data_IF_751899379936
#
_entry.id   IF_751899379936
#
_cell.length_a   1.000
_cell.length_b   1.000
_cell.length_c   1.000
_cell.angle_alpha   90.00
_cell.angle_beta   90.00
_cell.angle_gamma   90.00
#
_symmetry.space_group_name_H-M   'P 1'
#
loop_
_entity.id
_entity.type
_entity.pdbx_description
1 polymer ?
#
# COMPACT_ATOMS: atom_id res chain seq x y z
N UNK A 1 -18.39 71.05 20.73
CA UNK A 1 -17.13 70.55 20.68
C UNK A 1 -17.39 68.93 20.36
N UNK A 2 -16.55 69.13 18.93
CA UNK A 2 -16.41 67.47 18.28
C UNK A 2 -15.36 66.98 18.62
N UNK A 3 -15.80 65.89 19.49
CA UNK A 3 -14.68 64.59 20.15
C UNK A 3 -14.27 64.02 18.56
N UNK A 4 -13.23 64.03 18.69
CA UNK A 4 -12.54 62.56 17.81
C UNK A 4 -12.19 61.97 18.18
N UNK A 5 -12.61 60.75 17.48
CA UNK A 5 -12.09 59.53 18.07
C UNK A 5 -11.23 58.85 17.60
N UNK A 6 -10.20 58.49 17.74
CA UNK A 6 -9.36 58.08 16.48
C UNK A 6 -9.06 56.44 17.58
N UNK A 7 -9.63 55.10 16.03
CA UNK A 7 -9.55 54.54 16.44
C UNK A 7 -7.88 53.85 15.97
N UNK A 8 -7.13 53.19 17.13
CA UNK A 8 -5.54 52.76 16.19
C UNK A 8 -6.23 51.35 16.01
N UNK A 9 -5.31 51.05 14.69
CA UNK A 9 -5.87 49.80 14.09
C UNK A 9 -5.07 48.70 15.12
N UNK A 10 -5.34 47.63 15.48
CA UNK A 10 -4.74 46.58 16.27
C UNK A 10 -4.30 45.72 15.61
N UNK A 11 -3.22 46.02 15.74
CA UNK A 11 -2.15 45.16 14.90
C UNK A 11 -2.50 43.40 15.43
N UNK A 12 -3.06 42.80 13.94
CA UNK A 12 -3.22 41.48 14.46
C UNK A 12 -1.60 41.04 14.50
N UNK A 13 -0.83 40.48 15.27
CA UNK A 13 0.14 39.69 15.14
C UNK A 13 -0.13 38.33 15.02
N UNK A 14 -0.66 38.16 13.13
CA UNK A 14 -0.88 36.80 12.77
C UNK A 14 0.61 36.12 13.16
N UNK A 15 0.85 35.39 13.62
CA UNK A 15 1.84 34.16 13.32
C UNK A 15 1.86 33.79 11.99
N UNK A 16 2.90 33.41 11.66
CA UNK A 16 2.48 32.30 10.42
C UNK A 16 2.04 31.45 10.69
N UNK A 17 1.29 30.55 10.14
CA UNK A 17 0.71 29.24 10.38
C UNK A 17 2.03 28.41 10.42
N UNK A 18 2.17 27.80 11.80
CA UNK A 18 3.12 26.22 11.57
C UNK A 18 2.54 25.74 10.51
N UNK A 19 3.56 25.75 9.26
CA UNK A 19 3.27 24.59 8.14
C UNK A 19 3.73 23.12 9.10
N UNK A 20 2.91 22.57 9.37
CA UNK A 20 2.82 20.93 10.01
C UNK A 20 4.20 20.45 9.22
N UNK A 21 5.72 20.18 9.35
CA UNK A 21 6.18 19.21 8.46
C UNK A 21 5.69 18.25 7.98
N UNK A 22 5.25 17.74 7.06
CA UNK A 22 5.19 16.80 6.34
C UNK A 22 5.62 15.51 6.70
N UNK A 23 5.86 14.32 7.74
CA UNK A 23 6.52 13.86 8.32
C UNK A 23 6.94 12.45 6.85
N UNK A 24 8.15 12.65 7.15
CA UNK A 24 8.66 11.71 6.31
C UNK A 24 8.84 10.55 6.49
N UNK A 25 8.14 9.36 6.25
CA UNK A 25 8.19 8.24 6.64
C UNK A 25 9.20 7.53 5.16
N UNK A 26 9.87 6.59 6.28
CA UNK A 26 10.57 5.68 5.43
C UNK A 26 10.74 4.35 5.43
N UNK A 27 11.29 3.67 4.62
CA UNK A 27 11.01 2.00 4.41
C UNK A 27 12.07 1.00 4.31
N UNK A 28 12.20 0.15 4.77
CA UNK A 28 13.58 -0.68 4.42
C UNK A 28 12.84 -2.00 3.47
N UNK A 29 13.25 -2.17 2.19
CA UNK A 29 12.69 -2.93 1.49
C UNK A 29 13.75 -3.59 1.18
N UNK A 30 13.10 -5.19 1.38
CA UNK A 30 14.49 -6.51 1.48
C UNK A 30 13.67 -7.27 0.14
N UNK A 31 14.42 -7.83 -0.96
CA UNK A 31 14.11 -8.89 -1.95
C UNK A 31 14.32 -10.12 -1.52
N UNK A 32 13.35 -10.86 -1.74
CA UNK A 32 13.02 -12.55 -1.50
C UNK A 32 13.79 -12.94 -2.39
N UNK A 33 13.12 -14.49 -2.44
CA UNK A 33 13.41 -15.13 -3.77
C UNK A 33 12.29 -15.11 -5.16
N UNK A 34 13.01 -15.20 -6.37
CA UNK A 34 11.57 -15.08 -7.63
C UNK A 34 10.95 -16.26 -7.36
N UNK A 35 9.56 -15.52 -7.93
CA UNK A 35 8.16 -16.59 -7.97
C UNK A 35 8.12 -16.45 -9.00
N UNK A 36 7.40 -18.01 -9.48
CA UNK A 36 6.84 -18.25 -10.98
C UNK A 36 5.32 -17.80 -10.86
N UNK A 37 4.47 -17.66 -12.04
CA UNK A 37 3.46 -17.74 -11.96
C UNK A 37 3.02 -17.32 -13.11
N UNK A 38 1.99 -18.17 -13.80
CA UNK A 38 1.73 -18.62 -15.37
C UNK A 38 2.89 -18.11 -16.24
N UNK A 39 3.30 -17.54 -16.71
CA UNK A 39 4.36 -17.17 -18.10
C UNK A 39 5.28 -15.95 -17.65
N UNK A 40 5.20 -15.79 -15.96
CA UNK A 40 5.47 -14.57 -15.79
C UNK A 40 6.52 -14.80 -14.36
N UNK A 41 7.41 -13.62 -13.67
CA UNK A 41 7.51 -14.06 -12.83
C UNK A 41 7.70 -12.45 -11.75
N UNK A 42 7.16 -12.84 -10.64
CA UNK A 42 7.72 -11.87 -9.58
C UNK A 42 8.88 -12.22 -8.47
N UNK A 43 9.01 -11.19 -7.73
CA UNK A 43 9.72 -11.20 -6.32
C UNK A 43 9.14 -11.04 -4.93
N UNK A 44 9.67 -11.89 -4.60
CA UNK A 44 8.60 -11.54 -2.93
C UNK A 44 9.31 -10.55 -2.22
N UNK A 45 8.33 -9.70 -1.83
CA UNK A 45 8.98 -8.74 -1.15
C UNK A 45 8.48 -7.96 0.25
N UNK A 46 9.35 -7.45 0.82
CA UNK A 46 9.12 -7.37 2.37
C UNK A 46 9.37 -5.35 2.75
N UNK A 47 8.36 -5.31 3.58
CA UNK A 47 9.24 -3.52 3.81
C UNK A 47 9.07 -3.90 5.07
N UNK A 48 9.94 -3.25 5.92
CA UNK A 48 10.06 -3.34 7.22
C UNK A 48 9.88 -4.69 7.97
N UNK A 49 10.00 -6.16 7.26
CA UNK A 49 9.78 -6.70 7.86
C UNK A 49 8.23 -7.53 7.41
N UNK A 50 7.37 -6.60 6.49
CA UNK A 50 5.89 -7.19 6.23
C UNK A 50 5.60 -6.78 4.88
N UNK A 51 4.97 -7.95 4.50
CA UNK A 51 4.62 -8.61 3.16
C UNK A 51 4.17 -7.05 2.57
N UNK A 52 5.13 -7.03 1.18
CA UNK A 52 5.04 -6.20 -0.06
C UNK A 52 4.84 -6.25 -0.93
N UNK A 53 4.29 -5.29 -2.15
CA UNK A 53 3.96 -5.73 -3.59
C UNK A 53 4.20 -4.64 -4.73
N UNK A 54 4.55 -5.69 -5.36
CA UNK A 54 4.88 -4.57 -6.74
C UNK A 54 3.80 -4.16 -7.12
N UNK A 55 3.51 -2.88 -7.43
CA UNK A 55 2.59 -2.37 -8.28
C UNK A 55 2.32 -2.35 -9.64
N UNK A 56 3.68 -2.11 -10.32
CA UNK A 56 4.05 -2.01 -11.60
C UNK A 56 4.75 -2.95 -12.06
N UNK A 57 3.81 -4.63 -12.79
CA UNK A 57 4.82 -5.69 -12.93
C UNK A 57 5.32 -5.72 -14.05
N UNK A 58 5.02 -4.59 -15.21
CA UNK A 58 5.85 -4.53 -16.37
C UNK A 58 7.23 -3.63 -16.41
N UNK A 59 7.42 -2.63 -15.10
CA UNK A 59 8.91 -2.00 -14.80
C UNK A 59 9.84 -3.01 -14.14
N UNK A 60 11.27 -2.95 -14.36
CA UNK A 60 12.10 -3.42 -13.04
C UNK A 60 11.77 -3.68 -12.18
N UNK A 61 12.32 -5.03 -11.63
CA UNK A 61 12.34 -4.70 -10.23
C UNK A 61 13.33 -3.78 -9.76
N UNK A 62 12.60 -3.62 -8.33
CA UNK A 62 13.34 -2.69 -7.42
C UNK A 62 14.10 -3.19 -6.80
N UNK A 63 15.21 -2.69 -5.99
CA UNK A 63 16.71 -2.94 -5.39
C UNK A 63 16.57 -3.16 -4.19
N UNK A 64 16.76 -3.86 -3.04
CA UNK A 64 16.76 -3.78 -2.10
C UNK A 64 17.49 -1.99 -1.28
N UNK A 65 16.94 -1.43 -0.76
CA UNK A 65 17.45 -0.30 0.20
C UNK A 65 16.26 0.24 1.06
N UNK A 66 16.60 1.36 1.40
CA UNK A 66 15.60 2.20 1.90
C UNK A 66 15.17 3.34 1.23
N UNK A 67 13.59 3.38 0.98
CA UNK A 67 12.95 4.18 0.58
C UNK A 67 11.66 5.46 1.05
N UNK A 68 11.69 6.56 0.84
CA UNK A 68 10.56 7.20 1.10
C UNK A 68 9.55 6.56 1.03
N UNK A 69 8.04 6.77 2.17
CA UNK A 69 6.99 6.34 1.65
C UNK A 69 6.10 7.23 2.03
N UNK A 70 4.46 7.35 1.51
CA UNK A 70 3.36 8.31 1.75
C UNK A 70 2.09 7.21 2.07
N UNK A 71 1.61 7.36 3.06
CA UNK A 71 0.70 6.97 3.93
C UNK A 71 -0.77 7.33 2.94
N UNK A 72 -1.01 5.90 2.83
CA UNK A 72 -2.24 5.40 2.19
C UNK A 72 -3.70 5.87 2.91
N UNK A 73 -4.30 7.17 2.97
CA UNK A 73 -5.47 7.60 3.68
C UNK A 73 -6.70 7.14 3.71
N UNK A 74 -7.26 6.28 2.46
CA UNK A 74 -7.67 5.74 2.10
C UNK A 74 -7.97 4.91 0.45
N UNK A 75 -9.24 4.57 0.15
CA UNK A 75 -9.58 4.38 -0.88
C UNK A 75 -8.92 2.93 -1.31
N UNK A 76 -9.21 2.42 -2.47
CA UNK A 76 -9.49 0.88 -2.67
C UNK A 76 -8.36 -0.08 -2.64
N UNK A 77 -6.78 0.78 -3.07
CA UNK A 77 -5.43 -0.07 -2.94
C UNK A 77 -5.38 -0.28 -0.63
N UNK A 78 -5.45 0.78 -0.10
CA UNK A 78 -5.66 0.36 0.81
C UNK A 78 -6.52 -0.69 1.37
N UNK A 79 -7.42 -0.72 1.05
CA UNK A 79 -8.49 -1.74 1.20
C UNK A 79 -8.16 -3.19 0.98
N UNK A 80 -7.55 -3.18 -0.55
CA UNK A 80 -7.29 -3.95 -0.93
C UNK A 80 -5.96 -4.72 -0.17
N UNK A 81 -4.77 -3.88 0.20
CA UNK A 81 -3.54 -4.55 1.31
C UNK A 81 -3.76 -4.77 2.36
N UNK A 82 -5.09 -4.31 2.97
CA UNK A 82 -5.59 -4.92 3.97
C UNK A 82 -6.27 -6.47 4.05
N UNK A 83 -6.86 -6.71 2.88
CA UNK A 83 -7.56 -8.42 2.44
C UNK A 83 -7.09 -9.50 1.67
N UNK A 84 -5.70 -8.78 1.11
CA UNK A 84 -4.59 -9.86 -0.02
C UNK A 84 -3.85 -10.12 1.56
N UNK A 85 -3.40 -11.43 0.48
CA UNK A 85 -2.15 -12.16 1.24
C UNK A 85 -1.31 -11.18 2.58
N UNK A 86 -1.15 -11.67 3.50
CA UNK A 86 0.07 -10.67 3.99
C UNK A 86 -0.59 -9.65 4.79
N UNK A 87 -2.25 -9.34 4.53
CA UNK A 87 -2.83 -8.33 4.89
C UNK A 87 -3.66 -9.02 6.46
N UNK A 88 -4.13 -7.74 7.38
CA UNK A 88 -4.62 -8.50 8.47
C UNK A 88 -5.68 -8.64 8.22
N UNK A 89 -6.59 -8.74 7.33
CA UNK A 89 -7.73 -9.00 6.97
C UNK A 89 -7.79 -10.48 6.14
N UNK A 90 -6.80 -10.71 5.78
CA UNK A 90 -6.40 -12.01 4.97
C UNK A 90 -7.60 -12.77 5.41
N UNK A 91 -7.80 -13.46 6.46
CA UNK A 91 -8.38 -14.06 7.16
C UNK A 91 -9.72 -14.06 6.89
N UNK A 92 -9.93 -12.89 6.67
CA UNK A 92 -11.61 -12.85 6.91
C UNK A 92 -11.91 -13.04 5.30
N UNK A 93 -11.30 -12.31 4.52
CA UNK A 93 -11.51 -12.32 2.89
C UNK A 93 -11.56 -14.41 2.73
N UNK A 94 -10.67 -15.34 3.07
CA UNK A 94 -10.48 -16.61 2.57
C UNK A 94 -11.98 -16.92 3.39
N UNK A 95 -12.07 -17.13 4.62
CA UNK A 95 -13.34 -17.64 5.30
C UNK A 95 -14.55 -17.30 4.51
N UNK A 96 -14.70 -16.08 3.95
CA UNK A 96 -16.14 -15.88 3.05
C UNK A 96 -15.95 -16.02 1.75
N UNK A 97 -14.57 -16.30 1.25
CA UNK A 97 -14.97 -16.27 -0.77
C UNK A 97 -13.18 -17.58 -1.03
N UNK A 98 -12.75 -18.31 -0.18
CA UNK A 98 -11.73 -18.68 -0.60
C UNK A 98 -10.47 -18.34 -0.92
N UNK A 99 -9.52 -19.36 -1.48
CA UNK A 99 -7.86 -18.43 -1.56
C UNK A 99 -8.19 -17.83 -2.90
N UNK A 100 -6.82 -16.72 -3.14
CA UNK A 100 -6.85 -16.06 -4.24
C UNK A 100 -5.89 -16.96 -5.48
N UNK A 101 -5.66 -17.62 -4.95
CA UNK A 101 -5.49 -18.88 -5.87
C UNK A 101 -5.90 -19.51 -6.53
N UNK A 102 -5.71 -20.71 -7.53
CA UNK A 102 -7.11 -21.55 -7.95
C UNK A 102 -6.93 -23.04 -8.07
N UNK A 103 -5.88 -23.23 -7.03
CA UNK A 103 -6.08 -24.70 -6.57
C UNK A 103 -6.41 -25.26 -5.36
N UNK A 104 -7.17 -24.28 -4.82
CA UNK A 104 -8.45 -24.09 -4.53
C UNK A 104 -7.68 -25.02 -2.39
N UNK A 105 -6.61 -24.77 -2.94
CA UNK A 105 -5.98 -25.10 -0.99
C UNK A 105 -4.71 -23.62 -0.87
N UNK A 106 -4.05 -23.57 0.33
CA UNK A 106 -3.51 -22.78 0.33
C UNK A 106 -2.03 -22.46 0.24
N UNK A 107 -1.53 -22.37 -1.00
CA UNK A 107 -0.25 -22.65 -1.59
C UNK A 107 0.14 -20.94 -1.18
N UNK A 108 1.28 -20.77 -0.88
CA UNK A 108 1.86 -19.46 -0.30
C UNK A 108 2.20 -18.72 -1.02
N UNK A 109 2.87 -19.28 -2.45
CA UNK A 109 3.58 -19.06 -3.72
C UNK A 109 2.27 -18.36 -4.48
N UNK A 110 0.95 -19.13 -5.01
CA UNK A 110 -0.03 -18.75 -5.30
C UNK A 110 -0.94 -17.56 -4.98
N UNK A 111 -0.95 -17.70 -3.53
CA UNK A 111 -2.05 -16.45 -2.83
C UNK A 111 -0.51 -15.21 -2.83
N UNK A 112 0.49 -15.28 -2.48
CA UNK A 112 1.34 -14.09 -3.01
C UNK A 112 0.74 -13.82 -4.36
N UNK A 113 1.20 -14.27 -5.28
CA UNK A 113 1.61 -14.00 -6.92
C UNK A 113 -0.14 -12.99 -7.07
N UNK A 114 -0.96 -13.95 -6.61
CA UNK A 114 -2.27 -13.46 -7.20
C UNK A 114 -2.75 -11.96 -6.45
N UNK A 115 -2.40 -12.44 -5.21
CA UNK A 115 -2.79 -10.59 -4.31
C UNK A 115 -1.90 -9.93 -4.98
N UNK A 116 -0.20 -10.13 -5.59
CA UNK A 116 0.40 -9.36 -6.11
C UNK A 116 -0.42 -8.52 -7.49
N UNK A 117 -1.07 -9.42 -8.91
CA UNK A 117 -1.55 -9.06 -9.05
C UNK A 117 -3.51 -8.31 -9.40
N UNK A 118 -3.84 -8.65 -8.26
CA UNK A 118 -4.83 -7.66 -7.47
C UNK A 118 -4.27 -6.02 -6.94
N UNK A 119 -3.33 -6.06 -5.96
CA UNK A 119 -2.97 -5.33 -5.64
C UNK A 119 -2.62 -3.98 -7.04
N UNK A 120 -1.73 -4.87 -7.65
CA UNK A 120 -1.65 -4.18 -9.08
C UNK A 120 -2.74 -3.44 -9.35
N UNK A 121 -3.87 -4.47 -9.87
CA UNK A 121 -5.14 -4.03 -10.81
C UNK A 121 -5.64 -2.55 -10.09
N UNK A 122 -5.50 -2.55 -8.30
CA UNK A 122 -6.05 -1.33 -7.62
C UNK A 122 -5.46 -0.30 -7.70
N UNK A 123 -4.20 -0.16 -8.56
CA UNK A 123 -3.30 0.69 -8.86
C UNK A 123 -3.37 1.19 -9.77
N UNK A 124 -3.10 0.42 -11.34
CA UNK A 124 -3.13 0.42 -12.08
C UNK A 124 -4.39 0.78 -13.29
N UNK A 125 -5.38 0.70 -12.73
CA UNK A 125 -6.70 -0.19 -13.05
C UNK A 125 -7.14 -0.06 -14.35
N UNK A 126 -6.22 -0.99 -15.20
CA UNK A 126 -5.82 -1.90 -16.23
C UNK A 126 -5.43 -3.36 -16.04
N UNK A 127 -5.42 -3.73 -17.44
CA UNK A 127 -4.75 -5.40 -17.20
C UNK A 127 -3.74 -5.67 -17.46
N UNK A 128 -2.74 -4.43 -17.39
CA UNK A 128 -1.38 -4.85 -17.08
C UNK A 128 -1.08 -5.59 -15.95
N UNK A 129 -1.98 -5.20 -14.69
CA UNK A 129 -1.63 -6.00 -13.87
C UNK A 129 -1.91 -7.24 -13.97
N UNK A 130 -2.42 -7.83 -14.67
CA UNK A 130 -2.91 -9.27 -14.88
C UNK A 130 -1.61 -9.81 -16.09
N UNK A 131 -0.71 -9.31 -16.43
CA UNK A 131 0.77 -9.82 -17.65
C UNK A 131 1.10 -11.18 -16.73
N UNK A 132 1.32 -12.53 -17.78
CA UNK A 132 1.58 -13.78 -17.62
C UNK A 132 0.23 -14.45 -16.94
N UNK A 133 -0.79 -13.90 -16.25
CA UNK A 133 -1.89 -14.88 -16.04
C UNK A 133 -3.01 -15.22 -17.48
N UNK A 134 -3.87 -16.07 -17.46
CA UNK A 134 -4.89 -16.74 -19.03
C UNK A 134 -5.58 -14.89 -18.19
N UNK A 135 -6.37 -14.86 -19.94
CA UNK A 135 -7.78 -14.37 -19.93
C UNK A 135 -8.54 -14.48 -18.65
N UNK A 136 -8.91 -16.06 -18.97
CA UNK A 136 -9.81 -16.38 -17.21
C UNK A 136 -9.36 -16.29 -16.16
N UNK A 137 -8.30 -16.49 -15.90
CA UNK A 137 -7.44 -16.20 -14.43
C UNK A 137 -8.05 -14.82 -14.31
N UNK A 138 -7.39 -13.59 -15.00
CA UNK A 138 -7.41 -12.10 -15.31
C UNK A 138 -8.89 -12.05 -15.03
N UNK A 139 -9.57 -12.68 -15.45
CA UNK A 139 -11.61 -12.47 -15.30
C UNK A 139 -11.86 -12.66 -13.67
N UNK A 140 -11.34 -13.70 -13.54
CA UNK A 140 -11.22 -14.55 -12.08
C UNK A 140 -11.24 -13.81 -11.06
N UNK A 141 -9.64 -13.14 -11.30
CA UNK A 141 -9.24 -11.89 -10.11
C UNK A 141 -9.71 -10.83 -10.19
N UNK A 142 -10.40 -10.48 -11.23
CA UNK A 142 -10.72 -9.08 -11.46
C UNK A 142 -12.03 -9.19 -10.74
N UNK A 143 -12.85 -10.87 -10.48
CA UNK A 143 -14.25 -10.78 -9.36
C UNK A 143 -13.84 -10.79 -8.04
N UNK A 144 -12.88 -11.39 -7.62
CA UNK A 144 -12.39 -11.11 -6.75
C UNK A 144 -12.01 -9.68 -6.00
N UNK A 145 -11.44 -9.19 -6.85
CA UNK A 145 -10.80 -7.58 -6.75
C UNK A 145 -12.29 -6.99 -5.76
N UNK A 146 -13.30 -7.14 -6.84
CA UNK A 146 -15.35 -6.35 -6.75
C UNK A 146 -15.18 -7.20 -5.27
N UNK A 147 -15.03 -8.75 -4.72
CA UNK A 147 -15.43 -9.08 -3.31
C UNK A 147 -14.82 -8.30 -2.28
N UNK A 148 -13.91 -7.63 -2.20
CA UNK A 148 -13.18 -6.52 -1.62
C UNK A 148 -13.26 -5.64 -1.81
N UNK A 149 -14.25 -4.76 -2.77
CA UNK A 149 -14.53 -3.47 -2.62
C UNK A 149 -15.61 -3.23 -1.90
N UNK A 150 -16.66 -4.57 -1.87
CA UNK A 150 -17.70 -4.71 -1.11
C UNK A 150 -17.48 -5.31 0.28
N UNK A 151 -16.45 -5.37 0.83
CA UNK A 151 -16.40 -6.08 2.12
C UNK A 151 -16.15 -4.45 3.18
N UNK A 152 -16.00 -4.61 4.12
CA UNK A 152 -15.94 -3.48 5.30
C UNK A 152 -14.68 -2.66 5.33
N UNK A 153 -14.52 -0.89 5.34
CA UNK A 153 -13.26 -0.29 5.47
C UNK A 153 -12.67 -0.99 6.23
N UNK A 154 -10.98 -1.04 6.02
CA UNK A 154 -9.94 -1.36 7.25
C UNK A 154 -10.37 -0.62 8.28
N UNK A 155 -9.34 -1.26 9.47
CA UNK A 155 -9.66 -0.38 10.58
C UNK A 155 -9.18 1.15 10.52
N UNK A 156 -9.26 1.93 11.19
CA UNK A 156 -8.24 3.02 11.55
C UNK A 156 -7.49 3.01 11.33
N UNK A 157 -6.58 2.05 12.49
CA UNK A 157 -5.27 1.92 12.81
C UNK A 157 -4.50 1.10 12.05
N UNK A 158 -5.39 0.67 10.73
CA UNK A 158 -4.28 0.07 9.66
C UNK A 158 -4.31 1.02 9.30
N UNK A 159 -2.47 0.74 8.90
CA UNK A 159 -2.32 1.59 8.02
C UNK A 159 -1.32 0.79 6.50
N UNK A 160 -1.50 1.84 5.81
CA UNK A 160 -0.84 1.00 4.31
C UNK A 160 -0.12 2.37 3.88
N UNK A 161 1.64 1.87 3.02
CA UNK A 161 2.07 2.93 2.51
C UNK A 161 2.38 2.62 1.42
N UNK A 162 2.58 3.46 0.29
CA UNK A 162 2.82 3.35 -0.99
C UNK A 162 4.47 4.06 -0.90
N UNK A 163 5.23 3.69 -1.95
CA UNK A 163 6.80 4.34 -2.01
C UNK A 163 7.09 4.01 -3.09
N UNK A 164 8.06 4.95 -4.06
CA UNK A 164 8.95 5.12 -5.30
C UNK A 164 10.12 4.30 -4.91
N UNK A 165 10.71 3.21 -5.57
CA UNK A 165 11.68 3.06 -5.71
C UNK A 165 13.10 3.80 -6.58
N UNK A 166 13.98 3.84 -6.61
CA UNK A 166 15.22 4.59 -7.17
C UNK A 166 14.84 4.15 -8.60
N UNK A 167 15.36 5.22 -9.21
CA UNK A 167 15.24 5.55 -10.52
C UNK A 167 14.65 5.13 -11.78
N UNK A 168 13.50 4.61 -11.43
CA UNK A 168 12.41 4.21 -12.53
C UNK A 168 11.33 3.67 -12.22
N UNK A 169 10.72 4.35 -11.22
CA UNK A 169 9.27 4.36 -11.26
C UNK A 169 8.61 2.95 -10.62
N UNK A 170 9.60 2.33 -10.00
CA UNK A 170 8.43 1.15 -8.95
C UNK A 170 7.51 1.91 -8.21
N UNK A 171 6.53 1.39 -7.87
CA UNK A 171 5.78 1.64 -6.74
C UNK A 171 5.49 0.03 -5.39
N UNK A 172 5.70 0.45 -4.46
CA UNK A 172 5.33 -0.97 -3.35
C UNK A 172 4.70 -0.84 -2.76
N UNK A 173 3.68 -1.59 -2.54
CA UNK A 173 2.53 -1.13 -1.15
C UNK A 173 3.19 -1.98 -0.31
N UNK A 174 3.15 -1.60 1.07
CA UNK A 174 3.75 -2.22 1.95
C UNK A 174 2.27 -2.36 3.15
N UNK A 175 2.17 -3.79 3.54
CA UNK A 175 0.69 -3.82 4.71
C UNK A 175 1.51 -3.89 5.75
N UNK A 176 1.18 -3.51 6.59
CA UNK A 176 1.55 -3.72 8.19
C UNK A 176 0.56 -4.51 8.84
N UNK A 177 0.89 -5.61 9.22
CA UNK A 177 0.20 -6.41 10.45
C UNK A 177 0.32 -5.76 11.82
N UNK A 178 1.64 -4.47 12.29
CA UNK A 178 1.84 -4.01 13.32
C UNK A 178 3.05 -2.73 13.03
N UNK A 179 1.40 -1.70 12.54
CA UNK A 179 2.12 -0.54 12.05
C UNK A 179 2.78 0.58 13.46
N UNK A 180 2.30 0.34 14.83
CA UNK A 180 2.99 0.41 15.86
C UNK A 180 4.35 0.43 15.91
N UNK A 181 5.04 -0.86 15.06
CA UNK A 181 6.39 -0.98 15.09
C UNK A 181 7.09 0.41 14.23
N UNK A 182 6.33 0.29 13.18
CA UNK A 182 7.15 1.18 12.05
C UNK A 182 6.69 2.94 12.98
N UNK A 183 5.70 3.32 13.52
CA UNK A 183 5.62 4.50 14.28
C UNK A 183 6.64 4.79 15.40
N UNK A 184 6.46 3.84 15.89
CA UNK A 184 7.77 3.49 17.19
C UNK A 184 9.34 3.55 16.99
N UNK A 185 9.45 3.03 15.63
CA UNK A 185 11.10 2.86 14.67
C UNK A 185 11.07 4.90 14.57
N UNK A 186 10.36 5.12 13.89
CA UNK A 186 9.91 6.62 13.48
C UNK A 186 9.92 7.72 14.56
N UNK A 187 9.51 7.58 15.62
CA UNK A 187 9.43 8.16 17.04
C UNK A 187 10.81 8.28 17.99
N UNK A 188 11.18 7.16 17.20
CA UNK A 188 12.94 6.84 17.82
C UNK A 188 14.04 7.41 17.26
N UNK A 189 13.83 6.97 15.68
CA UNK A 189 14.71 8.14 14.76
C UNK A 189 14.45 9.42 14.81
N UNK A 190 13.65 10.67 15.72
CA UNK A 190 13.87 11.84 15.80
C UNK A 190 13.85 12.28 17.27
N UNK A 191 14.50 11.56 18.32
CA UNK A 191 15.15 11.91 19.30
C UNK A 191 16.83 11.81 19.13
#
# INVERSE_FOLDING_TARGET
AMVMMFLLPEAASGMPPVQAEEETITVNLDIGEELLYGSYHTRSYTADGQTAYCLEPLKPWPASGRYEAQRLEGGDLRKALYYIYGGPGYEIYVEKYGYFGFSGEMVKTDEYCMSHCIAAYFYLENDEAFTGVSAGQAEALKQKAEKIRNLPDPPEYFNAFIFKTSGNQQAIGGTGKNLTGSVEIYKKSQQ
#
